data_IF_045583195656
#
_entry.id   IF_045583195656
#
_cell.length_a   1.000
_cell.length_b   1.000
_cell.length_c   1.000
_cell.angle_alpha   90.00
_cell.angle_beta   90.00
_cell.angle_gamma   90.00
#
_symmetry.space_group_name_H-M   'P 1'
#
loop_
_entity.id
_entity.type
_entity.pdbx_description
1 polymer ?
#
# COMPACT_ATOMS: atom_id res chain seq x y z
N UNK A 1 -1.48 17.35 -7.68
CA UNK A 1 -2.36 15.72 -7.60
C UNK A 1 -4.44 16.13 -8.30
N UNK A 2 -4.32 15.90 -9.33
CA UNK A 2 -5.34 16.19 -10.06
C UNK A 2 -5.95 14.97 -10.36
N UNK A 3 -7.27 15.26 -11.98
CA UNK A 3 -7.62 14.05 -11.98
C UNK A 3 -6.97 13.25 -13.03
N UNK A 4 -5.86 13.37 -13.50
CA UNK A 4 -5.04 13.25 -14.73
C UNK A 4 -3.44 12.31 -13.63
N UNK A 5 -3.67 12.72 -12.94
CA UNK A 5 -2.61 12.01 -11.99
C UNK A 5 -3.55 10.97 -11.45
N UNK A 6 -4.35 10.76 -11.05
CA UNK A 6 -5.24 9.75 -10.53
C UNK A 6 -5.48 8.48 -11.93
N UNK A 7 -5.94 9.09 -12.86
CA UNK A 7 -6.20 8.21 -14.14
C UNK A 7 -4.50 7.76 -14.61
N UNK A 8 -3.37 8.56 -14.25
CA UNK A 8 -1.96 7.95 -14.59
C UNK A 8 -1.77 6.48 -13.65
N UNK A 9 -1.89 6.42 -12.34
CA UNK A 9 -1.85 5.99 -11.39
C UNK A 9 -2.68 4.33 -11.50
N UNK A 10 -4.14 4.61 -12.58
CA UNK A 10 -5.01 3.70 -12.77
C UNK A 10 -4.53 2.73 -13.59
N UNK A 11 -3.86 3.25 -14.58
CA UNK A 11 -3.40 2.82 -15.64
C UNK A 11 -1.60 2.06 -15.08
N UNK A 12 -1.17 2.52 -14.87
CA UNK A 12 -0.12 1.97 -14.08
C UNK A 12 -0.22 0.72 -13.80
N UNK A 13 -1.47 1.22 -12.80
CA UNK A 13 -1.91 -0.30 -11.71
C UNK A 13 -2.79 -1.58 -12.89
N UNK A 14 -3.43 -0.87 -14.05
CA UNK A 14 -4.27 -1.52 -14.85
C UNK A 14 -2.96 -2.12 -15.83
N UNK A 15 -1.87 -1.96 -15.85
CA UNK A 15 -1.13 -1.97 -17.08
C UNK A 15 -0.16 -3.59 -16.34
N UNK A 16 0.33 -3.26 -15.24
CA UNK A 16 0.65 -4.64 -14.53
C UNK A 16 -0.18 -5.03 -14.16
N UNK A 17 -0.97 -5.49 -13.99
CA UNK A 17 -2.34 -6.20 -13.03
C UNK A 17 -2.21 -7.26 -12.93
N UNK A 18 -1.68 -8.08 -13.56
CA UNK A 18 -1.76 -9.55 -14.17
C UNK A 18 -0.13 -9.76 -13.34
N UNK A 19 0.63 -9.25 -12.99
CA UNK A 19 2.36 -9.45 -13.08
C UNK A 19 2.99 -9.21 -11.62
N UNK A 20 1.84 -8.52 -10.98
CA UNK A 20 1.98 -8.19 -9.54
C UNK A 20 0.96 -9.03 -8.51
N UNK A 21 1.24 -9.25 -7.29
CA UNK A 21 0.00 -10.00 -6.47
C UNK A 21 -0.70 -8.88 -5.44
N UNK A 22 -0.16 -7.19 -5.61
CA UNK A 22 -0.70 -6.34 -4.89
C UNK A 22 0.43 -5.21 -5.55
N UNK A 23 -0.33 -4.11 -4.98
CA UNK A 23 0.58 -2.96 -5.60
C UNK A 23 0.10 -1.62 -4.04
N UNK A 24 1.33 -0.69 -4.37
CA UNK A 24 1.82 0.13 -2.98
C UNK A 24 1.96 1.41 -3.77
N UNK A 25 1.22 2.48 -3.82
CA UNK A 25 0.91 4.06 -4.08
C UNK A 25 1.57 4.61 -2.87
N UNK A 26 2.76 5.45 -3.21
CA UNK A 26 3.54 6.10 -2.69
C UNK A 26 3.22 7.91 -2.72
N UNK A 27 2.70 8.20 -2.08
CA UNK A 27 2.12 9.74 -1.73
C UNK A 27 2.23 10.33 -0.86
N UNK A 28 2.12 11.99 -0.90
CA UNK A 28 2.38 12.71 -0.46
C UNK A 28 0.70 12.99 0.44
N UNK A 29 1.44 13.17 1.85
CA UNK A 29 0.24 13.28 3.22
C UNK A 29 -1.03 14.13 2.90
N UNK A 30 -0.64 15.56 2.43
CA UNK A 30 -1.72 16.41 1.97
C UNK A 30 -2.86 15.96 1.54
N UNK A 31 -3.05 15.18 0.14
CA UNK A 31 -3.91 14.77 -0.77
C UNK A 31 -4.42 13.47 -0.87
N UNK A 32 -3.28 12.43 0.18
CA UNK A 32 -3.62 10.80 0.42
C UNK A 32 -4.92 10.37 0.60
N UNK A 33 -5.80 11.01 0.96
CA UNK A 33 -7.50 10.49 1.51
C UNK A 33 -8.28 10.37 0.01
N UNK A 34 -8.30 12.07 -0.56
CA UNK A 34 -8.35 12.44 -1.60
C UNK A 34 -8.26 11.34 -3.03
N UNK A 35 -6.86 10.30 -3.12
CA UNK A 35 -6.53 10.20 -4.00
C UNK A 35 -6.71 8.68 -3.45
N UNK A 36 -7.09 8.53 -2.36
CA UNK A 36 -7.67 7.08 -1.98
C UNK A 36 -9.56 6.62 -2.92
N UNK A 37 -9.82 8.17 -2.28
CA UNK A 37 -11.50 7.98 -2.42
C UNK A 37 -11.39 8.21 -3.95
N UNK A 38 -10.63 8.57 -4.83
CA UNK A 38 -10.88 8.75 -6.38
C UNK A 38 -10.46 7.58 -6.78
N UNK A 39 -9.38 6.74 -6.49
CA UNK A 39 -9.01 5.52 -6.98
C UNK A 39 -9.74 4.25 -6.24
N UNK A 40 -10.64 4.66 -5.34
CA UNK A 40 -11.38 3.72 -5.27
C UNK A 40 -12.76 3.17 -5.86
N UNK A 41 -13.01 5.04 -6.67
CA UNK A 41 -14.02 4.74 -7.48
C UNK A 41 -13.12 4.44 -9.35
N UNK A 42 -11.67 4.96 -9.70
CA UNK A 42 -11.90 4.45 -10.62
C UNK A 42 -11.38 3.02 -10.90
N UNK A 43 -10.69 2.28 -9.77
CA UNK A 43 -10.17 0.92 -10.16
C UNK A 43 -11.65 -0.10 -9.35
N UNK A 44 -12.55 -0.28 -10.45
CA UNK A 44 -13.02 -1.38 -10.35
C UNK A 44 -12.89 -2.65 -10.62
N UNK A 45 -13.73 -3.46 -9.42
CA UNK A 45 -13.13 -4.88 -9.79
C UNK A 45 -11.76 -5.39 -9.27
N UNK A 46 -11.05 -4.55 -8.37
CA UNK A 46 -10.10 -5.48 -7.68
C UNK A 46 -9.70 -6.62 -7.07
N UNK A 47 -9.41 -7.25 -7.68
CA UNK A 47 -8.80 -8.58 -7.03
C UNK A 47 -7.92 -8.49 -5.88
N UNK A 48 -6.83 -7.31 -5.94
CA UNK A 48 -5.84 -7.51 -5.48
C UNK A 48 -5.98 -6.31 -4.49
N UNK A 49 -4.90 -6.23 -3.49
CA UNK A 49 -4.96 -4.76 -2.79
C UNK A 49 -4.00 -3.78 -3.33
N UNK A 50 -4.58 -2.65 -3.32
CA UNK A 50 -3.73 -1.59 -3.58
C UNK A 50 -3.33 -0.45 -2.29
N UNK A 51 -2.82 -0.49 -1.84
CA UNK A 51 -1.92 0.14 -0.95
C UNK A 51 -1.68 1.74 -1.28
N UNK A 52 -2.29 3.13 -0.39
CA UNK A 52 -1.77 4.52 -0.54
C UNK A 52 -0.89 4.52 0.59
N UNK A 53 0.12 4.81 0.67
CA UNK A 53 0.74 4.73 1.91
C UNK A 53 1.74 6.64 1.29
N UNK A 54 2.69 6.76 3.19
CA UNK A 54 3.30 7.72 2.44
C UNK A 54 4.58 8.55 4.11
N UNK A 55 4.74 9.33 3.93
CA UNK A 55 5.76 10.05 5.19
C UNK A 55 5.72 11.71 4.53
N UNK A 56 5.31 11.42 6.03
CA UNK A 56 5.49 13.26 6.56
C UNK A 56 7.03 14.00 6.94
N UNK A 57 8.04 13.08 7.17
CA UNK A 57 9.77 13.23 7.11
C UNK A 57 10.00 12.19 5.86
N UNK A 58 11.13 12.73 4.86
CA UNK A 58 11.54 11.42 3.78
C UNK A 58 12.31 10.45 4.29
N UNK A 59 11.92 9.49 3.77
CA UNK A 59 12.59 8.00 3.96
C UNK A 59 14.14 7.84 4.71
N UNK A 60 14.45 8.39 4.06
CA UNK A 60 16.21 8.59 4.48
C UNK A 60 16.43 9.23 5.71
N UNK A 61 15.69 10.19 6.09
CA UNK A 61 15.74 11.07 7.68
C UNK A 61 15.63 9.66 8.61
N UNK A 62 16.49 10.42 9.86
CA UNK A 62 17.01 9.28 11.10
C UNK A 62 15.23 9.32 11.29
N UNK A 63 14.40 9.99 11.00
CA UNK A 63 13.17 10.26 12.16
C UNK A 63 11.92 10.11 11.45
N UNK A 64 12.37 9.52 10.23
CA UNK A 64 11.15 9.24 8.88
C UNK A 64 10.22 7.97 9.88
N UNK A 65 9.07 9.21 9.52
CA UNK A 65 7.68 7.30 9.75
C UNK A 65 7.61 6.72 8.21
N UNK A 66 8.42 7.52 7.06
CA UNK A 66 8.13 6.93 5.59
C UNK A 66 8.84 5.27 6.20
N UNK A 67 9.76 5.08 6.63
CA UNK A 67 10.02 3.23 6.84
C UNK A 67 9.34 2.67 7.56
N UNK A 68 8.58 3.19 8.59
CA UNK A 68 7.43 2.09 9.19
C UNK A 68 6.42 1.69 8.18
N UNK A 69 5.68 3.64 7.83
CA UNK A 69 4.64 3.21 6.77
C UNK A 69 4.89 1.87 5.83
N UNK A 70 5.95 2.69 4.74
CA UNK A 70 6.01 1.40 3.90
C UNK A 70 6.41 -0.04 4.27
N UNK A 71 7.13 -0.25 5.27
CA UNK A 71 7.01 -1.58 5.63
C UNK A 71 5.61 -2.09 6.30
N UNK A 72 5.05 -1.34 6.66
CA UNK A 72 3.50 -2.08 6.86
C UNK A 72 2.44 -2.04 5.73
N UNK A 73 2.82 -1.15 4.77
CA UNK A 73 2.75 -1.17 3.49
C UNK A 73 2.84 -2.42 2.83
N UNK A 74 4.20 -3.15 2.50
CA UNK A 74 4.52 -3.82 2.41
C UNK A 74 3.70 -5.27 2.45
N UNK A 75 3.93 -5.44 4.08
CA UNK A 75 3.23 -6.59 4.97
C UNK A 75 1.97 -6.84 4.45
N UNK A 76 1.03 -5.74 4.40
CA UNK A 76 -0.60 -5.54 4.41
C UNK A 76 -0.87 -6.03 2.39
N UNK A 77 0.71 -5.11 1.39
CA UNK A 77 0.26 -5.43 0.43
C UNK A 77 0.64 -6.81 -0.31
N UNK A 78 1.27 -7.55 0.45
CA UNK A 78 2.19 -8.78 0.05
C UNK A 78 1.60 -10.10 0.79
N UNK A 79 1.46 -10.15 1.89
CA UNK A 79 0.78 -10.67 3.39
C UNK A 79 -0.65 -11.64 2.72
N UNK A 80 -0.45 -12.83 3.60
CA UNK A 80 -2.18 -13.52 3.52
C UNK A 80 -3.24 -12.63 3.77
N UNK A 81 -3.17 -11.44 3.96
CA UNK A 81 -5.00 -10.72 3.76
C UNK A 81 -4.72 -10.00 2.67
N UNK A 82 -4.49 -10.93 1.90
CA UNK A 82 -5.44 -9.92 -0.02
C UNK A 82 -7.04 -8.85 0.85
N UNK A 83 -6.84 -7.96 0.96
CA UNK A 83 -7.87 -7.08 0.97
C UNK A 83 -7.68 -6.50 -0.12
N UNK A 84 -9.22 -6.94 -1.13
CA UNK A 84 -9.28 -6.46 -2.63
C UNK A 84 -9.53 -5.08 -2.61
N UNK A 85 -9.22 -4.19 -2.11
CA UNK A 85 -9.57 -2.62 -1.98
C UNK A 85 -8.97 -1.72 -1.99
N UNK A 86 -8.72 -0.12 -2.36
CA UNK A 86 -7.93 0.98 -2.36
C UNK A 86 -7.96 1.30 -0.85
N UNK A 87 -6.77 1.23 -0.24
CA UNK A 87 -6.57 1.62 1.33
C UNK A 87 -5.56 2.28 1.57
N UNK A 88 -5.84 2.97 2.85
CA UNK A 88 -4.30 4.07 3.38
C UNK A 88 -3.90 3.07 4.28
N UNK A 89 -2.46 3.47 4.52
CA UNK A 89 -1.48 2.53 5.40
C UNK A 89 -0.73 3.63 5.99
N UNK A 90 -0.96 4.74 7.29
CA UNK A 90 -0.22 5.61 7.88
C UNK A 90 0.14 5.78 9.23
N UNK A 91 1.12 6.11 9.99
CA UNK A 91 0.87 5.88 11.63
C UNK A 91 0.34 4.42 12.23
N UNK A 92 1.41 3.50 11.44
CA UNK A 92 0.09 2.16 12.38
C UNK A 92 -1.33 1.75 11.92
N UNK A 93 -1.86 3.07 11.41
CA UNK A 93 -3.44 2.70 11.21
C UNK A 93 -3.55 2.79 9.61
N UNK A 94 -4.38 1.52 9.71
CA UNK A 94 -5.10 0.81 8.80
C UNK A 94 -6.34 1.54 8.31
N UNK A 95 -6.52 1.90 7.23
CA UNK A 95 -7.85 2.67 6.67
C UNK A 95 -8.24 2.88 5.69
N UNK A 96 -9.38 1.72 5.66
CA UNK A 96 -10.20 1.38 4.36
C UNK A 96 -11.18 2.73 3.78
N UNK A 97 -10.83 2.86 2.34
CA UNK A 97 -11.19 3.75 2.10
C UNK A 97 -12.67 3.24 1.28
N UNK A 98 -13.91 3.35 1.31
CA UNK A 98 -15.45 2.87 0.85
C UNK A 98 -16.30 4.31 0.78
N UNK A 99 -16.96 4.26 0.23
CA UNK A 99 -18.91 4.69 0.20
C UNK A 99 -19.10 4.80 1.26
N UNK A 100 -18.50 6.72 1.60
CA UNK A 100 -19.23 6.99 2.17
C UNK A 100 -18.62 7.13 3.99
N UNK A 101 -18.04 5.94 4.18
CA UNK A 101 -17.72 5.76 5.65
C UNK A 101 -15.92 5.27 6.22
N UNK A 102 -15.34 5.81 6.66
CA UNK A 102 -13.84 5.89 6.91
C UNK A 102 -14.13 4.76 8.06
N UNK A 103 -13.86 3.22 7.68
CA UNK A 103 -13.37 2.66 8.77
C UNK A 103 -12.14 2.37 8.60
N UNK A 104 -11.54 2.68 10.05
CA UNK A 104 -10.24 2.85 10.93
C UNK A 104 -9.83 1.20 11.38
N UNK A 105 -9.24 0.53 10.94
CA UNK A 105 -8.56 -0.92 11.33
C UNK A 105 -6.79 -1.17 11.95
N UNK A 106 -6.96 -1.49 13.46
CA UNK A 106 -6.02 -1.57 13.82
C UNK A 106 -5.63 -3.29 13.04
N UNK A 107 -4.56 -3.23 13.18
CA UNK A 107 -3.65 -4.36 11.98
C UNK A 107 -3.57 -5.42 13.41
N UNK A 108 -4.60 -6.10 13.64
CA UNK A 108 -4.30 -7.22 14.44
C UNK A 108 -3.36 -8.18 14.25
N UNK A 109 -2.35 -8.18 15.02
CA UNK A 109 -1.25 -9.28 15.52
C UNK A 109 -0.52 -9.82 13.91
N UNK A 110 0.32 -9.61 13.55
CA UNK A 110 1.17 -9.56 11.95
C UNK A 110 1.76 -11.06 12.73
N UNK A 111 0.74 -12.09 12.65
CA UNK A 111 1.92 -13.81 13.42
C UNK A 111 1.20 -14.86 12.25
N UNK A 112 2.16 -14.44 11.69
CA UNK A 112 2.48 -15.85 10.69
C UNK A 112 4.09 -15.95 9.99
N UNK A 113 4.18 -17.02 10.61
CA UNK A 113 5.84 -17.38 10.23
C UNK A 113 5.62 -18.15 8.65
N UNK A 114 5.57 -17.28 7.79
CA UNK A 114 5.43 -17.59 6.31
C UNK A 114 6.33 -17.14 4.98
N UNK A 115 6.85 -18.10 4.67
CA UNK A 115 7.35 -17.11 3.28
C UNK A 115 6.56 -16.59 2.35
N UNK A 116 6.64 -15.20 2.11
CA UNK A 116 5.91 -14.38 1.61
C UNK A 116 6.90 -14.20 0.23
N UNK A 117 6.51 -14.93 -0.71
CA UNK A 117 7.46 -14.82 -2.16
C UNK A 117 6.01 -13.85 -2.56
N UNK A 118 6.08 -12.61 -3.01
CA UNK A 118 5.02 -11.56 -3.18
C UNK A 118 5.91 -10.93 -4.30
N UNK A 119 5.46 -10.61 -5.71
CA UNK A 119 5.45 -9.76 -6.55
C UNK A 119 4.51 -8.26 -6.48
N UNK A 120 5.11 -7.30 -5.76
CA UNK A 120 4.72 -6.11 -5.68
C UNK A 120 5.18 -5.41 -6.60
N UNK A 121 3.99 -4.47 -6.87
CA UNK A 121 4.21 -3.04 -7.93
C UNK A 121 4.20 -1.88 -7.12
N UNK A 122 4.83 -0.59 -7.38
CA UNK A 122 5.24 0.48 -6.20
C UNK A 122 5.00 1.65 -7.73
N UNK A 123 3.80 2.08 -7.33
CA UNK A 123 3.60 3.17 -8.48
C UNK A 123 4.09 4.71 -7.18
N UNK A 124 4.41 5.64 -8.20
CA UNK A 124 4.22 6.82 -7.41
C UNK A 124 3.28 8.14 -7.65
N UNK A 125 3.39 8.97 -6.72
CA UNK A 125 1.84 10.29 -7.52
C UNK A 125 2.54 11.46 -8.18
N UNK A 126 3.92 11.16 -8.40
CA UNK A 126 4.93 12.02 -8.83
C UNK A 126 5.76 11.50 -10.21
N UNK A 127 5.82 12.10 -11.41
CA UNK A 127 6.51 11.74 -12.15
C UNK A 127 7.61 11.15 -12.61
N UNK A 128 8.65 11.11 -11.34
CA UNK A 128 9.64 11.07 -10.89
C UNK A 128 9.88 9.60 -10.97
N UNK A 129 9.08 8.36 -11.11
CA UNK A 129 9.58 7.26 -10.95
C UNK A 129 8.01 6.31 -11.70
N UNK A 130 7.97 5.91 -12.37
CA UNK A 130 6.91 5.31 -13.44
C UNK A 130 6.70 3.93 -12.48
N UNK A 131 7.60 3.20 -12.41
CA UNK A 131 7.23 2.02 -11.37
C UNK A 131 8.76 1.16 -10.96
N UNK A 132 8.70 1.06 -9.93
CA UNK A 132 9.75 0.34 -8.97
C UNK A 132 9.36 -1.21 -8.59
N UNK A 133 9.81 -2.21 -9.45
CA UNK A 133 9.64 -3.39 -9.63
C UNK A 133 10.47 -4.19 -8.22
N UNK A 134 10.12 -4.60 -7.07
CA UNK A 134 10.89 -5.69 -6.21
C UNK A 134 10.25 -6.88 -5.96
N UNK A 135 11.24 -8.19 -6.19
CA UNK A 135 11.18 -9.00 -5.82
C UNK A 135 10.88 -9.25 -4.57
N UNK A 136 10.43 -9.05 -3.55
CA UNK A 136 11.18 -9.14 -2.06
C UNK A 136 10.38 -10.57 -1.25
N UNK A 137 11.62 -10.69 -0.79
CA UNK A 137 11.32 -12.28 0.01
C UNK A 137 11.27 -11.60 1.43
N UNK A 138 10.24 -11.33 2.02
CA UNK A 138 10.04 -11.06 3.53
C UNK A 138 10.20 -12.44 4.57
N UNK A 139 11.22 -12.11 5.36
CA UNK A 139 11.08 -13.26 6.29
C UNK A 139 10.52 -13.19 7.52
N UNK A 140 9.28 -12.88 7.95
CA UNK A 140 8.63 -12.82 9.14
C UNK A 140 9.10 -13.50 10.10
N UNK A 141 9.77 -13.58 11.17
CA UNK A 141 10.26 -14.32 11.85
C UNK A 141 9.04 -14.00 12.78
N UNK A 142 8.01 -15.25 13.20
CA UNK A 142 7.00 -15.70 13.80
C UNK A 142 7.65 -15.62 15.89
N UNK A 143 7.62 -14.63 16.58
CA UNK A 143 7.27 -14.38 17.78
C UNK A 143 6.84 -15.58 18.69
N UNK A 144 7.78 -16.78 18.67
CA UNK A 144 6.96 -18.04 19.65
C UNK A 144 7.05 -16.98 20.93
N UNK A 145 5.58 -16.74 21.36
CA UNK A 145 5.69 -16.60 23.07
C UNK A 145 5.74 -17.77 23.36
N UNK A 146 6.88 -18.26 24.26
CA UNK A 146 7.12 -19.35 25.14
C UNK A 146 7.33 -18.31 26.22
N UNK A 147 6.24 -18.17 27.59
CA UNK A 147 6.17 -17.77 28.99
C UNK A 147 4.57 -17.66 29.10
#
# INVERSE_FOLDING_TARGET
MTMDDWLRIARDVEADYHKYDGFIVLHGTDTMSYTASALSYILENLGKSVIITGSQIPIFEIRSDGRDNFLGALLLAGGDYSIPEVTVYFHNKFIKYFYLNTDIMEPRNLTSGHFINTRLGISMSSDTLRLLSFDIELYLKGSSHTG
#
